data_IF_786285142329
#
_entry.id   IF_786285142329
#
_cell.length_a   1.000
_cell.length_b   1.000
_cell.length_c   1.000
_cell.angle_alpha   90.00
_cell.angle_beta   90.00
_cell.angle_gamma   90.00
#
_symmetry.space_group_name_H-M   'P 1'
#
loop_
_entity.id
_entity.type
_entity.pdbx_description
1 polymer ?
#
# COMPACT_ATOMS: atom_id res chain seq x y z
N UNK A 1 -31.93 -34.28 -18.94
CA UNK A 1 -31.12 -33.86 -18.03
C UNK A 1 -29.56 -34.09 -18.15
N UNK A 2 -29.48 -32.80 -17.99
CA UNK A 2 -28.04 -32.30 -18.13
C UNK A 2 -27.55 -31.57 -17.73
N UNK A 3 -26.05 -31.87 -17.32
CA UNK A 3 -25.64 -31.10 -15.75
C UNK A 3 -25.28 -29.36 -15.94
N UNK A 4 -25.24 -28.94 -14.99
CA UNK A 4 -24.55 -27.75 -14.75
C UNK A 4 -22.97 -27.54 -14.86
N UNK A 5 -22.20 -26.92 -15.74
CA UNK A 5 -20.85 -26.66 -15.24
C UNK A 5 -20.20 -25.18 -15.88
N UNK A 6 -19.69 -24.38 -15.45
CA UNK A 6 -19.03 -23.68 -16.22
C UNK A 6 -19.63 -21.99 -16.99
N UNK A 7 -19.88 -21.23 -16.66
CA UNK A 7 -19.71 -19.79 -17.13
C UNK A 7 -18.71 -19.07 -16.63
N UNK A 8 -18.03 -19.37 -16.01
CA UNK A 8 -17.02 -18.68 -15.18
C UNK A 8 -15.86 -18.37 -15.91
N UNK A 9 -15.25 -19.18 -16.95
CA UNK A 9 -13.75 -19.28 -17.63
C UNK A 9 -14.10 -18.35 -19.18
N UNK A 10 -15.39 -17.85 -19.19
CA UNK A 10 -15.24 -17.44 -20.55
C UNK A 10 -14.97 -15.68 -21.00
N UNK A 11 -14.79 -14.97 -19.44
CA UNK A 11 -14.64 -13.77 -19.46
C UNK A 11 -13.47 -13.12 -19.29
N UNK A 12 -12.34 -14.23 -19.51
CA UNK A 12 -10.88 -13.38 -18.96
C UNK A 12 -10.50 -13.77 -20.48
N UNK A 13 -10.99 -14.47 -21.65
CA UNK A 13 -10.48 -14.40 -22.71
C UNK A 13 -10.26 -13.57 -23.62
N UNK A 14 -11.40 -12.33 -23.57
CA UNK A 14 -11.67 -11.08 -24.95
C UNK A 14 -10.80 -10.29 -24.56
N UNK A 15 -10.12 -10.27 -23.64
CA UNK A 15 -9.17 -9.16 -23.62
C UNK A 15 -7.91 -8.56 -23.87
N UNK A 16 -7.81 -9.49 -24.92
CA UNK A 16 -5.98 -9.45 -25.82
C UNK A 16 -6.62 -9.15 -27.31
N UNK A 17 -6.25 -7.75 -27.53
CA UNK A 17 -5.93 -7.46 -28.29
C UNK A 17 -5.80 -7.54 -30.06
N UNK A 18 -6.67 -7.06 -30.91
CA UNK A 18 -6.63 -7.16 -32.36
C UNK A 18 -6.88 -5.87 -32.46
N UNK A 19 -4.99 -5.01 -32.31
CA UNK A 19 -5.23 -3.82 -33.30
C UNK A 19 -4.99 -4.54 -34.46
N UNK A 20 -5.88 -3.84 -35.33
CA UNK A 20 -5.16 -4.04 -36.99
C UNK A 20 -5.53 -2.45 -37.56
N UNK A 21 -4.94 -1.77 -38.16
CA UNK A 21 -4.75 -0.23 -38.57
C UNK A 21 -5.33 0.16 -39.85
N UNK A 22 -5.83 1.33 -39.53
CA UNK A 22 -6.23 1.57 -40.80
C UNK A 22 -5.97 3.18 -41.02
N UNK A 23 -5.69 3.35 -42.33
CA UNK A 23 -4.97 4.74 -42.86
C UNK A 23 -5.62 6.03 -42.36
N UNK A 24 -4.66 7.01 -41.80
CA UNK A 24 -4.92 8.97 -41.33
C UNK A 24 -6.34 9.29 -42.75
N UNK A 25 -7.27 9.49 -41.96
CA UNK A 25 -8.20 10.44 -43.01
C UNK A 25 -8.29 11.36 -41.53
N UNK A 26 -8.23 12.57 -42.02
CA UNK A 26 -8.85 13.15 -40.37
C UNK A 26 -10.14 14.22 -40.83
N UNK A 27 -11.23 12.81 -40.08
CA UNK A 27 -12.59 13.60 -40.03
C UNK A 27 -13.03 12.58 -39.13
N UNK A 28 -12.81 11.79 -38.24
CA UNK A 28 -14.06 11.42 -37.38
C UNK A 28 -14.06 11.71 -35.84
N UNK A 29 -15.24 13.04 -35.57
CA UNK A 29 -15.87 13.02 -34.72
C UNK A 29 -16.06 11.56 -33.72
N UNK A 30 -15.16 11.98 -32.17
CA UNK A 30 -15.55 11.63 -30.83
C UNK A 30 -16.93 10.33 -31.42
N UNK A 31 -16.38 9.13 -31.33
CA UNK A 31 -17.33 8.19 -31.18
C UNK A 31 -17.94 8.07 -29.79
N UNK A 32 -19.29 8.70 -29.75
CA UNK A 32 -19.65 8.31 -28.53
C UNK A 32 -20.05 6.95 -28.30
N UNK A 33 -19.12 6.64 -26.69
CA UNK A 33 -19.13 5.75 -26.19
C UNK A 33 -20.67 4.94 -25.69
N UNK A 34 -21.32 4.13 -26.94
CA UNK A 34 -22.58 3.43 -26.33
C UNK A 34 -22.72 2.76 -25.26
N UNK A 35 -23.18 3.67 -24.16
CA UNK A 35 -22.95 3.63 -22.79
C UNK A 35 -24.34 2.85 -22.30
N UNK A 36 -25.58 2.51 -23.60
CA UNK A 36 -27.03 1.50 -22.88
C UNK A 36 -25.85 0.28 -22.35
N UNK A 37 -25.36 -0.76 -23.04
CA UNK A 37 -24.78 -1.49 -23.02
C UNK A 37 -24.38 -1.87 -21.56
N UNK A 38 -24.53 -0.39 -20.54
CA UNK A 38 -23.66 -1.04 -19.31
C UNK A 38 -25.26 -0.49 -18.25
N UNK A 39 -26.50 -0.01 -18.77
CA UNK A 39 -27.67 0.17 -17.87
C UNK A 39 -27.97 -1.58 -17.68
N UNK A 40 -28.35 -1.68 -16.35
CA UNK A 40 -29.34 -2.64 -15.79
C UNK A 40 -30.62 -2.70 -16.04
N UNK A 41 -31.51 -3.09 -16.64
CA UNK A 41 -32.96 -3.31 -16.62
C UNK A 41 -33.44 -4.36 -16.11
N UNK A 42 -34.37 -4.04 -15.15
CA UNK A 42 -35.26 -5.25 -14.68
C UNK A 42 -36.12 -5.29 -15.66
N UNK A 43 -36.76 -7.17 -16.00
CA UNK A 43 -38.13 -7.09 -16.75
C UNK A 43 -38.82 -6.52 -16.42
N UNK A 44 -39.10 -6.00 -17.69
CA UNK A 44 -40.43 -4.70 -17.67
C UNK A 44 -40.57 -3.08 -17.81
N UNK A 45 -38.77 -2.86 -17.42
CA UNK A 45 -38.09 -1.37 -17.21
C UNK A 45 -37.92 -1.11 -18.21
N UNK A 46 -38.73 0.35 -18.56
CA UNK A 46 -38.77 1.11 -19.33
C UNK A 46 -36.93 1.95 -19.59
N UNK A 47 -35.92 1.68 -21.18
CA UNK A 47 -34.83 1.94 -21.30
C UNK A 47 -34.78 3.28 -20.52
N UNK A 48 -33.65 3.58 -20.02
CA UNK A 48 -33.35 5.09 -19.30
C UNK A 48 -33.55 6.10 -20.69
N UNK A 49 -34.14 7.28 -20.76
CA UNK A 49 -33.40 7.99 -21.68
C UNK A 49 -32.18 8.77 -22.14
N UNK A 50 -31.89 8.75 -23.22
CA UNK A 50 -30.42 9.20 -23.46
C UNK A 50 -30.02 10.41 -22.92
N UNK A 51 -31.10 11.71 -23.07
CA UNK A 51 -30.70 12.67 -22.35
C UNK A 51 -30.69 12.48 -21.11
N UNK A 52 -31.00 11.56 -20.01
CA UNK A 52 -30.73 11.17 -18.67
C UNK A 52 -29.11 10.64 -18.50
N UNK A 53 -29.03 9.96 -19.34
CA UNK A 53 -27.47 9.09 -19.40
C UNK A 53 -26.82 10.20 -19.70
N UNK A 54 -26.81 11.01 -20.54
CA UNK A 54 -25.62 12.19 -20.68
C UNK A 54 -25.50 12.76 -19.62
N UNK A 55 -26.84 13.58 -19.04
CA UNK A 55 -26.51 14.25 -17.77
C UNK A 55 -25.75 13.73 -16.66
N UNK A 56 -26.21 12.38 -16.81
CA UNK A 56 -25.15 11.49 -15.27
C UNK A 56 -24.04 11.68 -15.95
N UNK A 57 -23.35 11.26 -17.13
CA UNK A 57 -21.90 11.42 -17.62
C UNK A 57 -21.41 12.54 -16.92
N UNK A 58 -22.27 13.87 -17.58
CA UNK A 58 -21.63 14.85 -17.28
C UNK A 58 -21.17 15.22 -16.09
N UNK A 59 -22.53 15.04 -15.09
CA UNK A 59 -21.87 14.68 -13.60
C UNK A 59 -20.84 14.32 -12.95
N UNK A 60 -21.13 12.94 -13.47
CA UNK A 60 -19.82 12.26 -12.92
C UNK A 60 -17.95 12.75 -13.53
N UNK A 61 -18.38 13.24 -14.76
CA UNK A 61 -17.12 13.79 -15.24
C UNK A 61 -17.16 15.34 -14.55
N UNK A 62 -17.35 16.09 -14.49
CA UNK A 62 -17.44 16.88 -13.06
C UNK A 62 -16.52 16.75 -11.97
N UNK A 63 -17.43 15.73 -11.49
CA UNK A 63 -17.02 15.12 -10.29
C UNK A 63 -15.30 14.60 -10.46
N UNK A 64 -15.18 13.93 -11.43
CA UNK A 64 -13.51 13.67 -12.01
C UNK A 64 -12.92 14.78 -12.04
N UNK A 65 -13.09 15.65 -12.55
CA UNK A 65 -12.92 17.15 -12.39
C UNK A 65 -12.14 17.85 -11.09
N UNK A 66 -13.25 17.74 -10.39
CA UNK A 66 -12.88 17.95 -8.75
C UNK A 66 -12.17 17.05 -7.91
N UNK A 67 -12.34 15.95 -7.90
CA UNK A 67 -11.53 14.94 -7.70
C UNK A 67 -10.17 14.98 -8.14
N UNK A 68 -9.54 15.41 -9.09
CA UNK A 68 -8.46 16.01 -9.82
C UNK A 68 -7.65 17.26 -9.42
N UNK A 69 -8.64 18.01 -8.79
CA UNK A 69 -7.79 19.18 -7.81
C UNK A 69 -7.98 19.11 -6.79
N UNK A 70 -8.13 18.13 -6.15
CA UNK A 70 -7.17 16.93 -4.81
C UNK A 70 -6.32 16.00 -4.88
N UNK A 71 -5.75 16.14 -5.43
CA UNK A 71 -4.57 14.99 -6.00
C UNK A 71 -3.69 15.41 -4.52
N UNK A 72 -3.42 13.94 -4.22
CA UNK A 72 -2.17 14.07 -2.99
C UNK A 72 -0.87 14.04 -3.47
N UNK A 73 -0.18 15.70 -3.48
CA UNK A 73 0.85 15.93 -4.13
C UNK A 73 2.58 15.29 -3.51
N UNK A 74 2.06 15.36 -2.50
CA UNK A 74 3.69 14.92 -1.14
C UNK A 74 3.63 13.15 -1.95
N UNK A 75 2.42 12.72 -2.08
CA UNK A 75 2.45 11.04 -2.45
C UNK A 75 2.56 10.70 -3.73
N UNK A 76 2.24 11.73 -4.56
CA UNK A 76 2.63 11.51 -5.96
C UNK A 76 3.94 11.46 -5.97
N UNK A 77 4.92 12.71 -5.57
CA UNK A 77 6.10 13.09 -5.47
C UNK A 77 6.76 11.82 -4.95
N UNK A 78 6.69 11.38 -4.14
CA UNK A 78 7.14 10.22 -3.21
C UNK A 78 7.24 8.89 -4.62
N UNK A 79 5.99 8.87 -4.91
CA UNK A 79 5.83 7.71 -6.07
C UNK A 79 6.93 8.01 -7.10
N UNK A 80 7.32 9.45 -7.74
CA UNK A 80 8.29 9.34 -8.68
C UNK A 80 9.44 8.71 -8.39
N UNK A 81 9.40 8.67 -6.67
CA UNK A 81 11.00 7.90 -6.69
C UNK A 81 11.18 6.01 -6.90
N UNK A 82 9.47 6.23 -7.08
CA UNK A 82 9.72 4.48 -7.61
C UNK A 82 10.77 4.25 -8.66
N UNK A 83 11.48 2.69 -7.95
CA UNK A 83 12.74 2.65 -8.94
C UNK A 83 12.14 0.71 -9.32
N UNK A 84 12.82 0.09 -9.29
CA UNK A 84 13.00 -1.43 -9.45
C UNK A 84 12.00 -2.13 -8.66
N UNK A 85 11.16 -1.70 -8.45
CA UNK A 85 10.17 -2.92 -6.79
C UNK A 85 11.15 -3.66 -6.35
N UNK A 86 12.56 -3.30 -6.10
CA UNK A 86 13.30 -4.49 -5.26
C UNK A 86 12.83 -4.02 -4.00
N UNK A 87 12.68 -3.21 -3.18
CA UNK A 87 12.48 -2.48 -2.09
C UNK A 87 11.32 -3.15 -1.08
N UNK A 88 10.45 -4.87 -2.06
CA UNK A 88 9.71 -5.12 -1.02
C UNK A 88 9.99 -6.88 -0.81
N UNK A 89 11.32 -7.15 -2.23
CA UNK A 89 11.65 -7.97 -1.36
C UNK A 89 12.65 -8.24 -0.62
N UNK A 90 13.05 -6.91 -0.56
CA UNK A 90 14.53 -6.63 0.43
C UNK A 90 13.73 -6.60 2.15
N UNK A 91 12.35 -6.02 2.17
CA UNK A 91 11.93 -5.93 3.52
C UNK A 91 11.22 -7.38 3.50
N UNK A 92 10.58 -7.85 3.31
CA UNK A 92 10.06 -9.49 3.37
C UNK A 92 11.23 -10.82 3.32
N UNK A 93 12.21 -10.88 2.90
CA UNK A 93 13.01 -11.68 2.59
C UNK A 93 13.30 -12.12 4.47
N UNK A 94 13.30 -13.55 4.64
CA UNK A 94 13.10 -14.42 5.84
C UNK A 94 14.71 -14.53 6.37
N UNK A 95 15.31 -13.79 6.03
CA UNK A 95 16.74 -13.62 6.58
C UNK A 95 17.01 -13.85 7.66
N UNK A 96 15.91 -12.59 8.48
CA UNK A 96 16.20 -12.59 9.72
C UNK A 96 15.39 -13.72 10.90
N UNK A 97 16.26 -14.08 11.80
CA UNK A 97 15.66 -14.98 12.70
C UNK A 97 14.67 -14.03 13.57
N UNK A 98 13.25 -15.28 13.13
CA UNK A 98 12.34 -14.75 14.18
C UNK A 98 12.74 -15.04 15.52
N UNK A 99 11.93 -13.73 16.32
CA UNK A 99 11.78 -13.95 18.47
C UNK A 99 10.54 -14.57 18.41
N UNK A 100 9.89 -15.45 17.67
CA UNK A 100 9.02 -16.30 18.18
C UNK A 100 8.91 -17.57 17.11
N UNK A 101 8.22 -18.66 17.60
CA UNK A 101 8.03 -19.70 16.22
C UNK A 101 6.98 -19.17 15.34
N UNK A 102 6.49 -18.13 15.41
CA UNK A 102 5.42 -17.87 14.46
C UNK A 102 5.33 -16.24 14.11
N UNK A 103 4.70 -15.65 13.26
CA UNK A 103 4.71 -14.24 13.03
C UNK A 103 3.50 -14.01 12.51
N UNK A 104 3.09 -12.43 12.89
CA UNK A 104 1.88 -12.10 12.87
C UNK A 104 1.52 -11.80 11.14
N UNK A 105 0.21 -11.83 10.94
CA UNK A 105 -0.47 -11.74 9.15
C UNK A 105 0.56 -10.65 8.83
N UNK A 106 0.76 -10.29 7.47
CA UNK A 106 1.67 -9.43 6.33
C UNK A 106 0.44 -8.22 6.34
N UNK A 107 0.31 -7.72 6.67
CA UNK A 107 -0.09 -6.05 6.19
C UNK A 107 0.61 -4.91 4.99
N UNK A 108 0.14 -3.80 4.40
CA UNK A 108 0.44 -3.12 4.13
C UNK A 108 1.08 -1.80 4.79
N UNK A 109 0.28 -1.69 5.86
CA UNK A 109 0.36 -0.48 6.41
C UNK A 109 1.45 -0.60 7.63
N UNK A 110 1.52 -1.67 8.22
CA UNK A 110 2.98 -1.58 9.12
C UNK A 110 4.03 -1.56 8.67
N UNK A 111 4.59 -2.12 7.58
CA UNK A 111 6.19 -1.61 7.33
C UNK A 111 6.08 -0.43 6.46
N UNK A 112 5.55 0.57 6.48
CA UNK A 112 5.12 1.82 5.93
C UNK A 112 5.53 2.60 6.84
N UNK A 113 4.77 2.80 8.01
CA UNK A 113 4.45 3.01 9.36
C UNK A 113 6.15 3.18 9.76
N UNK A 114 6.91 1.54 9.86
CA UNK A 114 7.68 1.35 10.64
C UNK A 114 9.10 1.92 9.84
N UNK A 115 8.85 2.02 8.35
CA UNK A 115 10.55 2.49 7.88
C UNK A 115 9.99 3.57 8.18
N UNK A 116 8.74 4.52 7.96
CA UNK A 116 8.76 6.29 8.32
C UNK A 116 9.41 6.87 9.47
N UNK A 117 9.22 5.55 10.51
CA UNK A 117 9.54 5.45 12.00
C UNK A 117 11.10 5.69 11.86
N UNK A 118 11.49 4.81 11.25
CA UNK A 118 13.27 4.18 11.32
C UNK A 118 13.79 5.66 10.46
N UNK A 119 13.52 6.20 9.54
CA UNK A 119 13.59 7.32 8.38
C UNK A 119 13.63 8.44 9.50
N UNK A 120 12.83 8.73 10.17
CA UNK A 120 12.18 9.98 11.47
C UNK A 120 13.55 9.99 11.96
N UNK A 121 13.84 8.83 12.74
CA UNK A 121 15.29 8.81 13.41
C UNK A 121 16.29 9.28 13.14
N UNK A 122 16.89 8.90 11.80
CA UNK A 122 18.25 8.72 11.07
C UNK A 122 18.66 10.68 11.46
N UNK A 123 19.81 10.15 12.17
CA UNK A 123 20.48 11.95 12.06
C UNK A 123 21.27 12.66 11.27
N UNK A 124 21.17 13.83 11.05
CA UNK A 124 21.71 14.56 10.09
C UNK A 124 20.87 14.77 9.06
N UNK A 125 19.65 13.79 9.14
CA UNK A 125 19.07 14.48 7.93
C UNK A 125 18.41 16.09 8.12
N UNK A 126 17.58 16.77 7.11
CA UNK A 126 17.30 17.94 7.21
C UNK A 126 15.59 17.71 7.12
N UNK A 127 15.37 18.47 8.58
CA UNK A 127 13.85 18.30 9.19
C UNK A 127 12.97 18.74 7.97
N UNK A 128 12.98 19.57 6.75
CA UNK A 128 11.83 19.22 5.64
C UNK A 128 12.04 18.08 5.17
N UNK A 129 12.86 17.58 4.87
CA UNK A 129 13.22 15.95 4.54
C UNK A 129 11.86 15.21 4.90
N UNK A 130 12.79 14.84 6.35
CA UNK A 130 11.76 14.40 7.12
C UNK A 130 10.18 14.52 7.26
N UNK A 131 9.57 16.25 7.15
CA UNK A 131 7.99 16.25 7.20
C UNK A 131 7.58 16.32 5.92
N UNK A 132 8.62 16.48 4.90
CA UNK A 132 8.08 15.54 3.12
C UNK A 132 7.45 14.27 3.10
N UNK A 133 8.51 13.78 3.67
CA UNK A 133 8.07 12.05 4.06
C UNK A 133 6.73 11.52 4.93
N UNK A 134 6.78 12.31 6.10
CA UNK A 134 5.50 12.42 6.72
C UNK A 134 4.32 12.38 5.76
N UNK A 135 4.28 14.04 5.29
CA UNK A 135 3.35 14.17 4.55
C UNK A 135 2.76 13.06 3.56
N UNK A 136 3.64 12.66 2.89
CA UNK A 136 3.42 12.12 1.90
C UNK A 136 3.05 10.47 1.75
N UNK A 137 3.69 9.65 3.50
CA UNK A 137 3.23 8.82 3.76
C UNK A 137 1.94 9.15 4.55
N UNK A 138 1.60 9.99 5.47
CA UNK A 138 -0.09 10.30 5.87
C UNK A 138 -0.88 10.57 4.62
N UNK A 139 -0.97 11.48 3.68
CA UNK A 139 -1.51 11.31 2.28
C UNK A 139 -1.49 9.56 1.73
N UNK A 140 -0.71 8.83 1.46
CA UNK A 140 -0.56 7.48 1.22
C UNK A 140 -1.26 6.26 1.87
N UNK A 141 -1.17 6.56 3.11
CA UNK A 141 -1.79 5.58 4.35
C UNK A 141 -3.66 5.71 4.29
N UNK A 142 -4.20 6.47 3.73
CA UNK A 142 -5.78 6.83 3.48
C UNK A 142 -6.15 5.87 2.43
N UNK A 143 -5.41 5.94 1.69
CA UNK A 143 -5.66 4.48 0.14
C UNK A 143 -5.24 3.14 1.05
N UNK A 144 -4.21 2.95 1.12
CA UNK A 144 -3.69 1.81 1.76
C UNK A 144 -4.96 1.14 3.06
N UNK A 145 -5.32 2.26 3.95
CA UNK A 145 -6.18 1.73 4.89
C UNK A 145 -7.61 1.33 4.05
N UNK A 146 -8.28 1.99 3.16
CA UNK A 146 -8.82 2.05 1.99
C UNK A 146 -8.68 0.79 1.56
N UNK A 147 -7.57 0.31 0.51
CA UNK A 147 -7.50 -1.25 0.22
C UNK A 147 -7.67 -2.49 1.52
N UNK A 148 -6.73 -2.17 2.40
CA UNK A 148 -6.52 -3.09 3.47
C UNK A 148 -8.03 -3.83 4.06
N UNK A 149 -8.62 -2.39 4.63
CA UNK A 149 -9.97 -2.90 4.97
C UNK A 149 -11.04 -3.65 3.66
N UNK A 150 -10.60 -3.58 2.37
CA UNK A 150 -11.38 -3.98 1.47
C UNK A 150 -11.12 -5.31 1.04
N UNK A 151 -9.39 -6.24 1.22
CA UNK A 151 -9.36 -6.89 0.99
C UNK A 151 -9.64 -7.89 2.13
N UNK A 152 -9.26 -7.52 3.39
CA UNK A 152 -9.46 -8.31 4.19
C UNK A 152 -10.68 -8.81 4.96
N UNK A 153 -11.09 -9.66 4.41
CA UNK A 153 -12.69 -9.87 4.31
C UNK A 153 -13.01 -10.89 5.55
N UNK A 154 -11.88 -11.39 6.40
CA UNK A 154 -11.86 -12.16 7.43
C UNK A 154 -11.56 -10.99 8.98
N UNK A 155 -11.29 -10.51 8.51
CA UNK A 155 -10.61 -9.55 9.60
C UNK A 155 -9.13 -10.14 10.53
N UNK A 156 -8.70 -10.86 9.30
CA UNK A 156 -7.06 -11.31 9.90
C UNK A 156 -6.11 -10.01 10.03
N UNK A 157 -6.32 -9.31 9.36
CA UNK A 157 -5.14 -7.78 9.43
C UNK A 157 -5.60 -7.11 10.50
N UNK A 158 -7.27 -6.91 11.30
CA UNK A 158 -6.76 -6.02 12.08
C UNK A 158 -5.76 -5.65 13.14
N UNK A 159 -5.52 -6.94 13.54
CA UNK A 159 -4.42 -6.31 15.02
C UNK A 159 -3.18 -5.36 14.42
N UNK A 160 -2.88 -6.56 12.99
CA UNK A 160 -1.48 -5.36 12.27
C UNK A 160 -2.08 -4.01 12.06
N UNK A 161 -3.08 -3.70 11.28
CA UNK A 161 -3.47 -1.79 11.30
C UNK A 161 -3.95 -1.83 12.22
N UNK A 162 -4.60 -1.74 13.46
CA UNK A 162 -4.29 -1.03 14.59
C UNK A 162 -3.29 -0.76 15.21
N UNK A 163 -1.65 -2.04 14.99
CA UNK A 163 -0.43 -1.67 14.97
C UNK A 163 0.17 -0.67 14.06
N UNK A 164 -0.39 -0.92 13.19
CA UNK A 164 0.22 0.39 12.15
C UNK A 164 -0.28 1.79 12.72
N UNK A 165 -1.51 2.00 13.15
CA UNK A 165 -2.63 2.90 13.26
C UNK A 165 -1.79 3.41 14.81
N UNK A 166 -1.59 2.60 15.76
CA UNK A 166 -1.22 3.53 16.86
C UNK A 166 0.74 4.16 16.80
N UNK A 167 1.12 3.31 16.27
CA UNK A 167 2.13 3.78 15.81
C UNK A 167 2.09 5.19 15.15
N UNK A 168 1.73 5.16 13.96
CA UNK A 168 1.23 6.42 13.13
C UNK A 168 0.99 7.58 13.84
N UNK A 169 -0.27 7.51 14.71
CA UNK A 169 -0.52 8.69 15.56
C UNK A 169 0.87 8.91 16.86
N UNK A 170 1.37 8.47 16.59
CA UNK A 170 2.57 8.45 17.67
C UNK A 170 3.85 9.25 17.40
N UNK A 171 4.30 8.70 16.00
CA UNK A 171 5.37 9.41 14.78
C UNK A 171 4.70 10.62 14.47
N UNK A 172 3.73 10.98 14.04
CA UNK A 172 3.20 11.96 13.65
C UNK A 172 3.03 13.17 14.21
N UNK A 173 2.80 12.99 15.47
CA UNK A 173 2.10 13.68 16.36
C UNK A 173 3.29 14.18 17.62
N UNK A 174 3.97 13.02 17.72
CA UNK A 174 5.14 13.25 18.77
C UNK A 174 6.27 12.71 18.70
N UNK A 175 6.56 12.49 17.37
CA UNK A 175 7.85 12.28 16.87
C UNK A 175 8.43 10.97 18.16
N UNK A 176 7.66 10.07 18.20
CA UNK A 176 7.22 8.86 19.33
C UNK A 176 7.07 7.43 18.50
N UNK A 177 7.96 6.10 18.89
CA UNK A 177 8.08 5.08 18.60
C UNK A 177 7.59 4.33 20.02
N UNK A 178 6.23 3.81 20.18
CA UNK A 178 6.37 3.30 21.84
C UNK A 178 6.92 3.94 22.32
N UNK A 179 6.24 4.98 23.20
CA UNK A 179 7.00 6.08 23.94
C UNK A 179 8.70 6.57 24.01
N UNK A 180 9.13 5.62 22.99
CA UNK A 180 10.46 6.08 22.81
C UNK A 180 10.51 7.84 21.84
N UNK A 181 11.17 8.64 22.35
CA UNK A 181 11.46 9.70 21.60
C UNK A 181 12.56 9.59 20.18
N UNK A 182 12.31 9.54 18.95
CA UNK A 182 13.08 9.34 17.98
C UNK A 182 13.73 10.37 17.65
N UNK A 183 13.90 11.28 18.21
CA UNK A 183 15.12 12.35 18.32
C UNK A 183 15.92 12.45 19.44
N UNK A 184 15.62 11.67 20.14
CA UNK A 184 16.57 10.93 21.75
C UNK A 184 17.28 9.93 20.92
N UNK A 185 16.68 9.36 20.39
CA UNK A 185 17.23 7.69 19.80
C UNK A 185 18.63 8.17 18.74
N UNK A 186 18.09 8.90 17.89
CA UNK A 186 18.66 9.77 17.14
C UNK A 186 20.24 10.68 17.58
N UNK A 187 20.09 11.20 18.50
CA UNK A 187 21.10 11.79 19.14
C UNK A 187 22.16 10.64 20.37
N UNK A 188 21.23 9.31 20.52
CA UNK A 188 22.46 8.66 21.56
C UNK A 188 23.07 7.88 20.46
N UNK A 189 22.45 7.58 19.24
CA UNK A 189 22.84 6.91 17.94
C UNK A 189 23.80 7.11 17.23
N UNK A 190 23.84 8.95 17.18
CA UNK A 190 25.35 9.37 16.28
C UNK A 190 25.24 9.01 15.02
N UNK A 191 24.87 8.21 14.29
CA UNK A 191 24.91 7.87 12.80
C UNK A 191 23.58 6.52 12.43
N UNK A 192 23.04 6.61 11.64
CA UNK A 192 22.00 6.16 11.49
C UNK A 192 22.18 4.35 11.18
N UNK A 193 23.83 4.09 11.50
CA UNK A 193 23.59 2.24 11.83
C UNK A 193 23.57 2.30 13.49
N UNK A 194 23.78 3.03 14.17
CA UNK A 194 23.84 2.92 15.41
C UNK A 194 22.16 3.05 15.90
N UNK A 195 21.73 3.94 15.10
CA UNK A 195 20.10 4.42 15.23
C UNK A 195 19.26 3.38 14.88
N UNK A 196 19.77 2.16 13.73
CA UNK A 196 19.08 1.27 13.75
C UNK A 196 19.45 -0.17 14.73
N UNK A 197 20.80 0.26 15.09
CA UNK A 197 20.75 -1.05 16.62
C UNK A 197 19.82 -1.03 17.47
N UNK A 198 19.68 0.69 18.06
CA UNK A 198 19.40 1.04 18.76
C UNK A 198 17.74 0.75 18.93
N UNK A 199 17.09 1.03 18.21
CA UNK A 199 15.36 0.85 17.58
C UNK A 199 15.20 -0.65 17.51
N UNK A 200 16.21 -1.87 16.77
CA UNK A 200 16.10 -2.91 16.72
C UNK A 200 16.38 -3.65 18.44
N UNK A 201 17.38 -2.98 19.30
CA UNK A 201 17.35 -3.66 20.33
C UNK A 201 16.22 -3.13 21.57
N UNK A 202 15.63 -1.78 21.60
CA UNK A 202 14.37 -1.31 21.52
C UNK A 202 12.96 -2.25 21.21
N UNK A 203 12.84 -2.53 20.32
CA UNK A 203 11.82 -3.42 19.83
C UNK A 203 11.58 -5.10 20.80
N UNK A 204 13.50 -5.52 20.22
CA UNK A 204 13.62 -7.02 21.21
C UNK A 204 13.17 -7.13 22.41
N UNK A 205 13.79 -6.22 23.07
CA UNK A 205 13.35 -5.70 24.70
C UNK A 205 11.65 -6.15 24.76
N UNK A 206 11.51 -5.06 24.38
CA UNK A 206 9.75 -5.37 24.50
C UNK A 206 8.95 -6.53 24.07
N UNK A 207 9.54 -7.39 23.03
CA UNK A 207 8.94 -8.60 22.96
C UNK A 207 9.61 -9.63 23.96
N UNK A 208 10.47 -8.99 24.45
CA UNK A 208 11.55 -10.39 25.86
C UNK A 208 10.48 -10.15 26.90
N UNK A 209 10.49 -8.81 27.31
CA UNK A 209 9.47 -8.62 28.38
C UNK A 209 8.20 -9.40 28.35
N UNK A 210 7.18 -8.98 27.12
CA UNK A 210 5.96 -9.51 27.43
C UNK A 210 5.86 -10.78 27.30
N UNK A 211 7.10 -11.69 26.49
CA UNK A 211 6.64 -13.38 26.93
C UNK A 211 7.37 -13.81 28.17
N UNK A 212 8.35 -12.73 29.34
CA UNK A 212 7.83 -13.12 30.86
C UNK A 212 6.68 -12.70 31.51
N UNK A 213 6.25 -11.92 31.00
CA UNK A 213 5.03 -11.48 31.65
C UNK A 213 3.82 -12.07 30.80
N UNK A 214 3.64 -13.27 29.93
CA UNK A 214 2.29 -14.06 29.60
C UNK A 214 2.49 -15.42 29.37
N UNK A 215 1.85 -16.05 30.09
CA UNK A 215 2.55 -17.33 29.93
C UNK A 215 1.97 -17.87 28.50
N UNK A 216 2.60 -18.48 28.00
CA UNK A 216 2.54 -19.18 25.99
C UNK A 216 1.12 -19.35 25.45
N UNK A 217 0.08 -19.35 26.28
CA UNK A 217 -0.79 -19.53 25.02
C UNK A 217 -1.52 -18.40 24.66
N UNK A 218 -1.37 -17.49 24.51
CA UNK A 218 -1.66 -16.11 24.41
C UNK A 218 -0.52 -15.99 23.18
N UNK A 219 0.85 -16.26 23.04
CA UNK A 219 1.57 -16.32 22.02
C UNK A 219 1.54 -17.81 21.04
N UNK A 220 1.13 -18.48 21.53
CA UNK A 220 0.65 -19.44 20.10
C UNK A 220 0.14 -18.71 18.79
N UNK A 221 -0.67 -17.92 18.93
CA UNK A 221 -1.12 -17.59 18.14
C UNK A 221 -1.32 -16.03 17.83
N UNK A 222 0.05 -15.71 16.55
CA UNK A 222 -0.01 -14.32 16.36
C UNK A 222 -0.99 -13.44 16.03
N UNK A 223 -2.06 -14.03 15.61
CA UNK A 223 -3.45 -13.27 15.39
C UNK A 223 -4.07 -12.40 16.87
N UNK A 224 -3.35 -12.98 18.01
CA UNK A 224 -3.98 -12.49 18.89
C UNK A 224 -2.84 -12.02 19.72
N UNK A 225 -1.76 -11.65 19.13
CA UNK A 225 -0.45 -10.76 19.94
C UNK A 225 -1.19 -9.19 20.08
N UNK A 226 -0.91 -8.80 21.46
CA UNK A 226 -1.24 -7.26 21.44
C UNK A 226 -0.84 -6.17 19.90
N UNK A 227 -1.22 -5.04 19.95
CA UNK A 227 -0.56 -4.34 19.21
C UNK A 227 0.87 -3.58 19.39
N UNK A 228 1.27 -3.73 20.33
CA UNK A 228 2.85 -3.53 20.65
C UNK A 228 3.30 -3.93 20.26
N UNK A 229 3.35 -5.41 20.68
CA UNK A 229 4.32 -6.36 20.53
C UNK A 229 4.65 -6.99 18.55
N UNK A 230 3.20 -6.91 18.23
CA UNK A 230 2.95 -6.73 16.44
C UNK A 230 4.01 -5.27 16.17
N UNK A 231 4.00 -4.29 16.53
CA UNK A 231 4.84 -3.34 16.37
C UNK A 231 5.93 -3.08 16.43
N UNK A 232 6.20 -4.45 17.51
CA UNK A 232 7.88 -4.37 18.02
C UNK A 232 8.88 -4.93 17.06
N UNK A 233 7.82 -6.45 16.94
CA UNK A 233 8.45 -7.46 15.70
C UNK A 233 8.59 -6.81 14.28
N UNK A 234 7.82 -6.10 13.93
CA UNK A 234 8.04 -5.13 12.77
C UNK A 234 9.43 -4.25 13.05
N UNK A 235 9.13 -3.71 13.85
CA UNK A 235 10.52 -2.51 14.12
C UNK A 235 11.68 -3.21 14.21
N UNK A 236 11.89 -4.77 15.15
CA UNK A 236 12.88 -5.63 14.98
C UNK A 236 13.45 -6.14 13.86
N UNK A 237 12.42 -6.66 13.26
CA UNK A 237 12.59 -7.06 11.70
C UNK A 237 13.09 -6.45 10.90
N UNK A 238 12.62 -4.69 10.34
CA UNK A 238 13.07 -4.09 9.72
C UNK A 238 14.50 -3.88 10.01
N UNK A 239 14.54 -3.67 11.22
CA UNK A 239 16.38 -2.98 11.45
C UNK A 239 17.06 -3.86 11.24
N UNK A 240 16.81 -5.02 11.80
CA UNK A 240 17.78 -6.49 11.47
C UNK A 240 18.21 -6.84 10.20
N UNK A 241 17.30 -6.32 9.18
CA UNK A 241 17.50 -6.73 7.61
C UNK A 241 18.13 -5.65 7.17
N UNK A 242 17.78 -4.51 7.59
CA UNK A 242 18.40 -3.29 7.40
C UNK A 242 19.97 -3.43 7.32
N UNK A 243 20.63 -3.87 8.78
CA UNK A 243 21.35 -4.42 9.60
C UNK A 243 22.51 -4.88 8.62
N UNK A 244 22.15 -6.25 8.48
CA UNK A 244 22.54 -7.14 7.69
C UNK A 244 23.20 -6.95 6.03
N UNK A 245 21.91 -5.56 5.38
CA UNK A 245 22.41 -5.15 4.13
C UNK A 245 23.84 -4.46 4.56
N UNK A 246 24.38 -3.62 5.02
CA UNK A 246 25.51 -3.04 5.50
C UNK A 246 26.73 -3.50 5.93
N UNK A 247 26.50 -4.85 6.13
CA UNK A 247 28.13 -5.42 6.74
C UNK A 247 28.80 -5.86 5.64
N UNK A 248 28.17 -5.22 4.41
CA UNK A 248 29.18 -5.41 3.32
C UNK A 248 29.90 -4.75 2.60
N UNK A 249 30.10 -3.11 2.41
CA UNK A 249 30.78 -2.39 1.61
C UNK A 249 30.20 -0.79 2.37
N UNK A 250 31.67 0.06 2.06
CA UNK A 250 31.25 0.91 2.57
C UNK A 250 29.92 1.95 3.41
N UNK A 251 29.75 1.79 4.43
CA UNK A 251 28.78 2.77 5.28
C UNK A 251 28.52 3.59 4.31
N UNK A 252 26.83 3.76 3.99
CA UNK A 252 26.39 4.45 2.79
C UNK A 252 26.27 6.05 4.37
N UNK A 253 26.17 6.95 3.26
CA UNK A 253 26.10 8.43 4.58
C UNK A 253 24.65 8.37 4.73
N UNK A 254 24.08 9.00 6.05
CA UNK A 254 22.73 9.17 6.51
C UNK A 254 21.92 9.63 5.61
N UNK A 255 22.06 10.28 4.72
CA UNK A 255 21.29 10.88 3.30
C UNK A 255 21.11 9.77 2.52
N UNK A 256 22.16 8.61 1.83
CA UNK A 256 22.07 7.81 1.30
C UNK A 256 21.08 7.15 1.91
N UNK A 257 21.13 6.51 3.03
CA UNK A 257 20.12 5.41 4.10
C UNK A 257 18.71 6.51 3.49
N UNK A 258 18.52 7.10 3.85
CA UNK A 258 17.17 8.18 4.05
C UNK A 258 16.97 7.70 2.82
N UNK A 259 17.32 8.16 1.28
CA UNK A 259 16.62 8.33 0.50
C UNK A 259 17.11 6.51 0.03
N UNK A 260 17.60 5.56 0.42
CA UNK A 260 17.01 3.99 -0.13
C UNK A 260 15.42 4.09 1.01
N UNK A 261 15.79 4.58 2.00
CA UNK A 261 13.70 3.87 2.74
C UNK A 261 12.81 5.19 2.05
N UNK A 262 12.70 6.02 1.73
CA UNK A 262 12.02 6.82 0.99
C UNK A 262 11.94 5.69 -0.61
N UNK A 263 13.03 5.01 -1.05
CA UNK A 263 12.26 4.46 -2.26
C UNK A 263 11.96 3.02 -1.84
N UNK A 264 12.40 2.44 -0.72
CA UNK A 264 11.53 1.14 0.01
C UNK A 264 10.25 1.62 0.13
N UNK A 265 9.74 2.64 0.39
CA UNK A 265 8.59 2.68 1.28
C UNK A 265 7.59 3.51 0.18
N UNK A 266 8.19 4.02 -0.79
CA UNK A 266 7.57 4.40 -2.35
C UNK A 266 7.07 2.95 -3.05
N UNK A 267 8.40 1.62 -3.02
CA UNK A 267 7.89 0.56 -3.99
C UNK A 267 6.84 0.15 -3.21
N UNK A 268 6.85 -0.02 -1.66
CA UNK A 268 5.81 -0.87 -1.18
C UNK A 268 4.26 -0.07 -1.33
N UNK A 269 4.08 0.81 -1.19
CA UNK A 269 3.26 2.01 -1.43
C UNK A 269 2.49 1.62 -2.93
N UNK A 270 3.31 1.91 -3.71
CA UNK A 270 3.22 1.29 -5.24
C UNK A 270 2.45 0.12 -5.49
N UNK A 271 2.89 -0.83 -4.71
CA UNK A 271 3.06 -2.36 -4.75
C UNK A 271 1.26 -2.28 -4.12
N UNK A 272 1.03 -1.88 -3.01
CA UNK A 272 -0.02 -1.83 -2.49
C UNK A 272 -1.27 -1.14 -3.40
N UNK A 273 -1.03 -0.08 -3.57
CA UNK A 273 -2.04 0.63 -4.82
C UNK A 273 -2.55 0.31 -6.27
N UNK A 274 -1.89 -0.76 -6.46
CA UNK A 274 -2.25 -1.40 -7.86
C UNK A 274 -3.11 -2.04 -7.43
N UNK A 275 -3.87 -2.47 -6.28
CA UNK A 275 -4.91 -2.80 -6.07
C UNK A 275 -6.24 -1.63 -5.87
N UNK A 276 -6.11 -0.35 -6.04
CA UNK A 276 -6.48 0.57 -6.24
C UNK A 276 -8.07 -0.03 -6.80
N UNK A 277 -8.10 0.55 -7.93
CA UNK A 277 -9.37 0.34 -9.02
C UNK A 277 -9.86 -0.53 -8.50
N UNK A 278 -9.44 -1.72 -8.70
CA UNK A 278 -9.82 -3.14 -7.79
C UNK A 278 -10.83 -2.88 -6.76
N UNK A 279 -10.47 -2.07 -5.85
CA UNK A 279 -11.35 -1.82 -4.45
C UNK A 279 -12.13 -0.98 -4.61
N UNK A 280 -11.95 0.10 -5.60
CA UNK A 280 -13.07 1.35 -5.79
C UNK A 280 -13.94 0.56 -6.78
N UNK A 281 -14.09 -0.31 -7.64
CA UNK A 281 -14.91 -1.21 -8.62
C UNK A 281 -15.90 -2.31 -7.26
N UNK A 282 -14.95 -2.88 -6.52
CA UNK A 282 -15.75 -3.49 -5.31
C UNK A 282 -16.63 -2.90 -4.81
N UNK A 283 -16.33 -1.67 -4.19
CA UNK A 283 -16.64 -1.04 -3.35
C UNK A 283 -18.05 -0.39 -3.77
N UNK A 284 -18.34 0.21 -5.50
CA UNK A 284 -19.45 0.72 -6.02
C UNK A 284 -20.09 -0.60 -6.30
N UNK A 285 -19.66 -1.75 -6.62
CA UNK A 285 -20.94 -3.02 -6.84
C UNK A 285 -21.21 -3.46 -5.46
N UNK A 286 -20.75 -3.60 -4.43
CA UNK A 286 -21.23 -3.84 -2.78
C UNK A 286 -21.98 -2.62 -2.22
N UNK A 287 -22.20 -1.34 -3.19
CA UNK A 287 -22.96 -0.12 -2.50
C UNK A 287 -22.10 0.65 -1.41
N UNK A 288 -21.58 0.11 -1.06
CA UNK A 288 -20.46 0.74 -0.01
C UNK A 288 -19.85 2.21 -0.35
N UNK A 289 -19.91 2.79 -1.80
CA UNK A 289 -19.64 4.12 -1.85
C UNK A 289 -20.46 4.54 -3.13
N UNK A 290 -20.93 5.94 -2.76
CA UNK A 290 -21.82 6.36 -4.17
C UNK A 290 -20.57 6.37 -5.36
N UNK A 291 -21.38 6.56 -6.44
CA UNK A 291 -20.79 6.81 -7.77
C UNK A 291 -20.36 8.45 -8.00
N UNK A 292 -20.89 8.92 -6.88
CA UNK A 292 -20.14 10.22 -6.48
C UNK A 292 -18.58 10.20 -5.42
N UNK A 293 -18.85 9.19 -5.03
CA UNK A 293 -16.94 9.08 -4.07
C UNK A 293 -16.55 8.57 -4.87
N UNK A 294 -16.64 7.57 -5.77
CA UNK A 294 -15.96 6.76 -6.98
C UNK A 294 -15.81 7.60 -8.13
N UNK A 295 -16.31 8.46 -8.60
CA UNK A 295 -16.14 9.20 -8.99
C UNK A 295 -14.76 10.42 -8.67
N UNK A 296 -15.00 11.20 -7.51
CA UNK A 296 -13.81 11.92 -6.81
C UNK A 296 -12.63 11.15 -6.54
N UNK A 297 -12.95 9.73 -5.99
CA UNK A 297 -11.48 9.27 -5.85
C UNK A 297 -11.26 8.95 -6.88
N UNK A 298 -11.67 8.55 -7.93
CA UNK A 298 -11.06 8.24 -9.45
C UNK A 298 -10.08 9.04 -9.82
N UNK A 299 -10.75 10.49 -9.93
CA UNK A 299 -10.05 11.85 -10.57
C UNK A 299 -8.79 12.01 -9.52
N UNK A 300 -9.09 11.99 -8.36
CA UNK A 300 -8.34 12.15 -6.72
C UNK A 300 -6.77 11.27 -7.43
N UNK A 301 -7.15 10.62 -7.59
CA UNK A 301 -6.33 9.21 -8.07
C UNK A 301 -5.62 9.05 -9.41
N UNK A 302 -6.08 9.95 -10.17
CA UNK A 302 -5.45 9.57 -11.55
C UNK A 302 -4.02 9.66 -12.00
N UNK A 303 -3.64 10.64 -11.17
CA UNK A 303 -2.08 10.46 -11.51
C UNK A 303 -1.22 9.22 -10.84
N UNK A 304 -1.61 8.73 -9.76
CA UNK A 304 -1.17 7.64 -8.78
C UNK A 304 -1.13 6.48 -10.55
N UNK A 305 -2.54 6.57 -10.76
CA UNK A 305 -2.92 5.49 -11.25
C UNK A 305 -1.91 5.38 -12.93
N UNK A 306 -1.83 6.21 -13.47
CA UNK A 306 -0.90 6.93 -14.31
C UNK A 306 0.74 6.53 -14.42
N UNK A 307 1.22 6.58 -13.20
CA UNK A 307 2.03 6.43 -12.55
C UNK A 307 2.66 5.27 -12.66
N UNK A 308 1.77 4.12 -12.34
CA UNK A 308 1.49 2.70 -11.33
C UNK A 308 1.75 1.87 -12.89
N UNK A 309 0.88 2.67 -13.57
CA UNK A 309 0.52 1.81 -15.33
C UNK A 309 1.83 1.85 -16.05
N UNK A 310 2.74 2.80 -16.00
CA UNK A 310 3.95 3.36 -16.35
C UNK A 310 4.79 1.78 -15.93
N UNK A 311 5.06 2.48 -14.87
CA UNK A 311 5.57 1.33 -14.26
C UNK A 311 5.62 0.16 -14.14
N UNK A 312 4.63 -0.50 -14.28
CA UNK A 312 3.83 -1.90 -14.45
C UNK A 312 4.13 -2.44 -15.92
N UNK A 313 3.94 -1.55 -16.92
CA UNK A 313 4.13 -1.74 -18.31
C UNK A 313 5.90 -1.92 -18.26
N UNK A 314 6.49 -1.00 -17.70
CA UNK A 314 8.36 -0.81 -17.59
C UNK A 314 8.86 -2.20 -16.80
N UNK A 315 8.33 -3.14 -16.53
CA UNK A 315 8.51 -4.39 -15.37
C UNK A 315 9.35 -5.45 -16.47
N UNK A 316 10.09 -5.51 -16.77
CA UNK A 316 11.00 -6.23 -16.96
C UNK A 316 11.10 -7.73 -16.67
N UNK A 317 10.88 -7.57 -14.86
CA UNK A 317 11.66 -8.94 -13.94
C UNK A 317 9.92 -9.32 -13.71
N UNK A 318 10.16 -11.21 -14.24
CA UNK A 318 8.94 -11.98 -13.97
C UNK A 318 8.58 -11.89 -12.35
N UNK A 319 10.23 -12.46 -11.49
CA UNK A 319 9.91 -12.52 -10.30
C UNK A 319 9.51 -11.38 -9.52
N UNK A 320 9.19 -10.34 -9.83
CA UNK A 320 8.83 -9.06 -9.09
C UNK A 320 7.17 -8.83 -9.11
N UNK A 321 6.71 -9.51 -10.24
CA UNK A 321 5.14 -8.86 -10.44
C UNK A 321 4.51 -10.23 -9.88
N UNK A 322 5.51 -11.67 -10.03
CA UNK A 322 5.18 -12.94 -8.95
C UNK A 322 4.75 -12.54 -7.51
N UNK A 323 5.97 -11.98 -7.27
CA UNK A 323 5.80 -11.36 -5.83
C UNK A 323 4.99 -10.65 -4.79
N UNK A 324 4.66 -9.55 -5.85
CA UNK A 324 3.77 -8.30 -5.59
C UNK A 324 2.52 -9.31 -5.74
N UNK A 325 2.23 -9.92 -6.63
CA UNK A 325 1.13 -11.04 -6.91
C UNK A 325 0.82 -11.90 -5.80
N UNK A 326 1.66 -12.65 -5.24
CA UNK A 326 1.79 -13.23 -4.38
C UNK A 326 1.93 -12.63 -2.99
N UNK A 327 2.03 -11.46 -2.23
CA UNK A 327 1.60 -10.29 -1.66
C UNK A 327 0.24 -9.88 -1.31
N UNK A 328 -0.40 -9.89 -2.43
CA UNK A 328 -1.52 -9.10 -3.07
C UNK A 328 -2.58 -10.41 -2.46
N UNK A 329 -2.07 -11.59 -3.00
CA UNK A 329 -2.81 -12.66 -2.93
C UNK A 329 -2.62 -13.48 -1.07
N UNK A 330 -1.90 -12.93 -0.46
CA UNK A 330 -1.56 -13.32 1.11
C UNK A 330 -2.62 -12.51 1.68
N UNK A 331 -2.89 -11.19 1.13
CA UNK A 331 -3.86 -10.50 1.76
C UNK A 331 -5.44 -10.82 1.22
N UNK A 332 -5.51 -11.56 0.35
CA UNK A 332 -6.69 -12.33 -0.34
C UNK A 332 -7.21 -13.31 0.07
N UNK A 333 -5.76 -13.90 0.45
CA UNK A 333 -6.20 -15.71 0.58
C UNK A 333 -7.08 -15.99 1.68
N UNK A 334 -7.58 -17.15 1.49
CA UNK A 334 -8.73 -18.11 2.73
C UNK A 334 -7.08 -18.97 2.69
N UNK A 335 -6.52 -19.39 3.70
CA UNK A 335 -5.75 -20.41 4.74
C UNK A 335 -6.56 -21.57 3.76
#
# INVERSE_FOLDING_TARGET
MLPVHDKTEEFIRHSTSRVHGISESESELRSELDLSRYVLLLEDEVELPQRIQINICNEVDKLIQTGKKQQPKNLISLLHKIGNFSGLKEVDRNQVPSLHSQEPPKCWSLPLVTLTSIASAFPNIPKHKVKWLLQSVDEGLFYVNLIEKSLDKKGNLVNSRHAADAIWVGVELYSKWQDNDLHETSRKGGNSKETLQELSKQAEMTIIDFKREVKDFLMDNPLNWPVKVIAANSMYRICQRLLMAYEGDLLPTDEELFEQLCNMIANIMAACLTNLMHVIIMKCHEQKITVRQAALLLGETEEILRILQQHTAARSNPDESEFIEKWCNLIKRKY
#
